data_IF_987749924883
#
_entry.id   IF_987749924883
#
_cell.length_a   1.000
_cell.length_b   1.000
_cell.length_c   1.000
_cell.angle_alpha   90.00
_cell.angle_beta   90.00
_cell.angle_gamma   90.00
#
_symmetry.space_group_name_H-M   'P 1'
#
loop_
_entity.id
_entity.type
_entity.pdbx_description
1 polymer ?
#
# COMPACT_ATOMS: atom_id res chain seq x y z
N UNK A 1 0.48 -39.06 -5.94
CA UNK A 1 1.90 -39.42 -6.34
C UNK A 1 2.38 -37.63 -5.54
N UNK A 2 3.32 -37.78 -4.51
CA UNK A 2 4.22 -37.00 -4.02
C UNK A 2 3.91 -35.38 -4.08
N UNK A 3 3.67 -34.87 -3.52
CA UNK A 3 4.07 -33.10 -3.28
C UNK A 3 4.63 -32.92 -2.04
N UNK A 4 5.70 -32.44 -2.63
CA UNK A 4 7.16 -32.45 -1.47
C UNK A 4 6.65 -31.12 -0.72
N UNK A 5 6.66 -31.48 0.92
CA UNK A 5 6.14 -30.08 1.38
C UNK A 5 7.63 -29.51 1.82
N UNK A 6 7.69 -28.37 1.05
CA UNK A 6 9.27 -27.43 1.36
C UNK A 6 8.66 -26.33 2.56
N UNK A 7 8.72 -27.51 3.60
CA UNK A 7 8.91 -26.12 5.09
C UNK A 7 10.24 -25.64 4.89
N UNK A 8 10.55 -24.42 4.54
CA UNK A 8 12.07 -23.80 4.77
C UNK A 8 11.77 -23.18 5.94
N UNK A 9 12.62 -23.60 7.39
CA UNK A 9 12.98 -23.54 8.30
C UNK A 9 13.87 -21.69 8.23
N UNK A 10 13.51 -20.64 8.61
CA UNK A 10 14.41 -20.15 9.12
C UNK A 10 15.96 -20.26 8.78
N UNK A 11 16.49 -19.67 7.52
CA UNK A 11 18.16 -19.75 7.65
C UNK A 11 18.84 -19.29 8.75
N UNK A 12 19.53 -19.86 9.48
CA UNK A 12 20.23 -19.87 10.69
C UNK A 12 21.54 -19.34 9.82
N UNK A 13 21.71 -18.12 9.80
CA UNK A 13 23.10 -17.90 9.26
C UNK A 13 24.60 -18.40 10.01
N UNK A 14 24.93 -19.05 8.64
CA UNK A 14 26.79 -19.82 9.16
C UNK A 14 27.58 -18.63 9.53
N UNK A 15 28.07 -18.67 10.39
CA UNK A 15 28.93 -17.03 10.96
C UNK A 15 29.73 -17.33 10.45
N UNK A 16 30.27 -16.03 9.07
CA UNK A 16 31.23 -16.17 8.16
C UNK A 16 32.78 -15.46 9.15
N UNK A 17 33.68 -16.13 9.70
CA UNK A 17 34.57 -15.84 10.52
C UNK A 17 35.92 -15.48 9.86
N UNK A 18 36.07 -15.11 8.49
CA UNK A 18 37.07 -14.89 7.69
C UNK A 18 36.62 -14.06 6.41
N UNK A 19 36.60 -12.67 6.24
CA UNK A 19 36.46 -11.88 4.71
C UNK A 19 37.03 -13.02 3.41
N UNK A 20 38.21 -13.37 3.57
CA UNK A 20 38.26 -14.74 2.54
C UNK A 20 37.01 -15.40 2.18
N UNK A 21 35.90 -15.76 3.34
CA UNK A 21 34.58 -16.71 3.36
C UNK A 21 33.84 -15.85 2.90
N UNK A 22 33.92 -14.61 3.01
CA UNK A 22 32.76 -13.81 2.61
C UNK A 22 32.88 -13.50 0.97
N UNK A 23 33.86 -13.37 0.80
CA UNK A 23 34.15 -12.82 -0.50
C UNK A 23 33.49 -14.14 -1.47
N UNK A 24 34.12 -15.29 -1.21
CA UNK A 24 33.72 -16.41 -1.72
C UNK A 24 31.90 -17.01 -1.50
N UNK A 25 31.42 -16.24 -0.52
CA UNK A 25 30.09 -16.44 -0.23
C UNK A 25 29.23 -15.84 -1.31
N UNK A 26 30.16 -14.37 -1.60
CA UNK A 26 29.47 -13.58 -2.56
C UNK A 26 29.52 -13.62 -3.85
N UNK A 27 30.50 -14.74 -4.55
CA UNK A 27 30.89 -14.78 -5.97
C UNK A 27 29.87 -15.99 -6.27
N UNK A 28 29.27 -16.51 -5.09
CA UNK A 28 28.02 -17.45 -5.08
C UNK A 28 26.86 -17.16 -6.35
N UNK A 29 26.44 -17.59 -7.28
CA UNK A 29 25.52 -17.35 -8.32
C UNK A 29 24.48 -17.25 -7.60
N UNK A 30 23.95 -16.04 -7.42
CA UNK A 30 22.99 -15.96 -6.70
C UNK A 30 21.81 -14.87 -7.52
N UNK A 31 20.56 -15.17 -8.09
CA UNK A 31 20.15 -14.24 -8.01
C UNK A 31 19.62 -12.87 -7.53
N UNK A 32 19.97 -11.37 -8.57
CA UNK A 32 19.80 -10.12 -8.22
C UNK A 32 18.51 -10.30 -7.92
N UNK A 33 17.83 -9.15 -6.93
CA UNK A 33 16.57 -8.57 -6.52
C UNK A 33 15.72 -8.07 -8.01
N UNK A 34 16.68 -7.40 -8.60
CA UNK A 34 16.28 -6.82 -9.82
C UNK A 34 15.85 -7.41 -11.03
N UNK A 35 16.63 -8.61 -11.09
CA UNK A 35 16.44 -9.62 -11.81
C UNK A 35 15.09 -10.29 -11.89
N UNK A 36 14.52 -10.76 -10.71
CA UNK A 36 13.12 -11.23 -10.22
C UNK A 36 11.91 -10.37 -10.68
N UNK A 37 12.36 -8.93 -11.03
CA UNK A 37 11.06 -8.13 -11.24
C UNK A 37 11.00 -7.84 -12.62
N UNK A 38 12.38 -8.12 -13.47
CA UNK A 38 12.62 -7.00 -14.84
C UNK A 38 11.80 -8.02 -16.08
N UNK A 39 11.25 -9.64 -15.70
CA UNK A 39 10.40 -10.02 -16.53
C UNK A 39 9.43 -9.58 -16.75
N UNK A 40 8.20 -8.95 -16.02
CA UNK A 40 7.03 -8.80 -16.05
C UNK A 40 6.64 -7.29 -16.83
N UNK A 41 7.71 -6.48 -16.46
CA UNK A 41 7.67 -4.87 -17.37
C UNK A 41 7.76 -5.09 -18.83
N UNK A 42 8.11 -5.87 -19.39
CA UNK A 42 8.07 -6.13 -21.22
C UNK A 42 7.40 -6.81 -21.35
N UNK A 43 6.76 -7.98 -20.89
CA UNK A 43 5.79 -8.47 -21.86
C UNK A 43 4.32 -8.34 -21.53
N UNK A 44 3.76 -7.49 -20.39
CA UNK A 44 2.71 -7.01 -20.35
C UNK A 44 2.32 -5.46 -20.65
N UNK A 45 3.08 -5.16 -21.48
CA UNK A 45 2.67 -3.63 -21.89
C UNK A 45 1.85 -3.99 -22.83
N UNK A 46 2.36 -4.59 -23.75
CA UNK A 46 1.52 -4.80 -25.20
C UNK A 46 0.42 -6.26 -25.02
N UNK A 47 -0.01 -6.57 -24.19
CA UNK A 47 -0.75 -7.46 -23.95
C UNK A 47 -1.68 -7.96 -22.55
N UNK A 48 -2.32 -7.25 -23.17
CA UNK A 48 -4.02 -7.76 -22.34
C UNK A 48 -4.72 -8.71 -23.04
N UNK A 49 -4.22 -9.77 -23.89
CA UNK A 49 -5.01 -10.83 -24.54
C UNK A 49 -4.03 -11.89 -24.03
N UNK A 50 -4.11 -12.68 -23.33
CA UNK A 50 -4.27 -14.16 -22.74
C UNK A 50 -4.52 -14.89 -22.53
N UNK A 51 -5.35 -16.22 -22.56
CA UNK A 51 -6.34 -16.72 -21.39
C UNK A 51 -5.98 -17.40 -20.27
N UNK A 52 -6.73 -18.10 -19.58
CA UNK A 52 -6.60 -19.15 -18.56
C UNK A 52 -5.90 -18.40 -17.11
N UNK A 53 -6.72 -17.88 -16.46
CA UNK A 53 -7.24 -17.94 -15.02
C UNK A 53 -8.16 -17.20 -15.30
N UNK A 54 -9.68 -17.38 -14.24
CA UNK A 54 -10.68 -17.08 -13.65
C UNK A 54 -11.08 -15.67 -13.80
N UNK A 55 -12.44 -15.19 -14.89
CA UNK A 55 -12.58 -14.01 -14.98
C UNK A 55 -13.58 -13.64 -13.98
N UNK A 56 -13.38 -12.75 -12.98
CA UNK A 56 -14.27 -12.11 -12.04
C UNK A 56 -14.07 -10.49 -11.65
N UNK A 57 -12.31 -10.25 -11.60
CA UNK A 57 -12.47 -8.94 -10.76
C UNK A 57 -11.15 -8.15 -10.90
N UNK A 58 -10.57 -8.77 -12.82
CA UNK A 58 -9.36 -7.11 -13.08
C UNK A 58 -9.82 -6.29 -13.44
N UNK A 59 -9.37 -4.78 -12.10
CA UNK A 59 -9.82 -3.89 -12.23
C UNK A 59 -9.25 -3.16 -13.37
N UNK A 60 -10.16 -3.15 -14.79
CA UNK A 60 -10.02 -2.42 -16.11
C UNK A 60 -9.52 -1.19 -15.33
N UNK A 61 -8.48 -0.73 -15.85
CA UNK A 61 -7.90 0.73 -15.74
C UNK A 61 -8.85 1.84 -16.64
N UNK A 62 -9.68 2.66 -16.10
CA UNK A 62 -10.76 2.88 -16.93
C UNK A 62 -10.47 4.72 -16.45
N UNK A 63 -11.25 5.59 -17.17
CA UNK A 63 -10.93 6.88 -16.51
C UNK A 63 -11.95 7.15 -15.18
N UNK A 64 -13.24 6.63 -15.59
CA UNK A 64 -14.37 6.55 -14.62
C UNK A 64 -13.80 5.97 -13.17
N UNK A 65 -12.73 5.03 -12.68
CA UNK A 65 -12.00 4.54 -11.96
C UNK A 65 -11.53 5.80 -11.17
N UNK A 66 -10.71 6.29 -12.53
CA UNK A 66 -9.23 7.50 -11.99
C UNK A 66 -10.31 8.28 -10.98
N UNK A 67 -11.20 9.09 -12.17
CA UNK A 67 -12.96 9.91 -11.30
C UNK A 67 -12.80 9.14 -9.87
N UNK A 68 -13.20 8.46 -9.35
CA UNK A 68 -13.42 7.58 -8.38
C UNK A 68 -12.51 7.52 -7.54
N UNK A 69 -11.21 7.31 -8.05
CA UNK A 69 -10.70 7.26 -7.08
C UNK A 69 -9.56 8.91 -6.64
N UNK A 70 -9.38 9.69 -7.35
CA UNK A 70 -9.42 11.36 -7.02
C UNK A 70 -10.67 11.85 -6.12
N UNK A 71 -11.80 11.40 -6.41
CA UNK A 71 -12.69 11.74 -5.52
C UNK A 71 -12.32 10.91 -3.94
N UNK A 72 -12.14 9.95 -3.93
CA UNK A 72 -12.41 8.98 -2.82
C UNK A 72 -10.98 10.15 -2.25
N UNK A 73 -10.03 10.19 -2.62
CA UNK A 73 -9.19 10.87 -1.81
C UNK A 73 -9.01 12.17 -1.68
N UNK A 74 -9.97 12.54 -1.80
CA UNK A 74 -10.32 14.13 -1.20
C UNK A 74 -9.54 15.47 -2.69
N UNK A 75 -8.91 14.83 -3.75
CA UNK A 75 -8.11 15.28 -4.49
C UNK A 75 -9.23 16.00 -5.37
N UNK A 76 -9.01 17.30 -6.64
CA UNK A 76 -9.30 17.82 -7.41
C UNK A 76 -9.99 17.27 -8.12
N UNK A 77 -11.03 17.50 -8.94
CA UNK A 77 -11.26 16.66 -9.94
C UNK A 77 -10.64 16.58 -11.25
N UNK A 78 -10.17 15.56 -11.94
CA UNK A 78 -9.30 15.63 -13.25
C UNK A 78 -10.15 15.62 -14.66
N UNK A 79 -9.79 16.23 -15.62
CA UNK A 79 -10.71 16.28 -16.75
C UNK A 79 -9.99 15.33 -17.45
N UNK A 80 -11.26 14.04 -17.94
CA UNK A 80 -11.39 13.65 -18.82
C UNK A 80 -10.35 13.63 -19.98
N UNK A 81 -9.23 12.60 -20.21
CA UNK A 81 -8.06 12.74 -21.49
C UNK A 81 -7.19 13.69 -21.01
N UNK A 82 -7.31 14.67 -19.84
CA UNK A 82 -5.82 15.09 -19.67
C UNK A 82 -4.56 14.59 -19.63
N UNK A 83 -3.53 15.70 -19.77
CA UNK A 83 -2.01 14.82 -19.28
C UNK A 83 -2.29 14.23 -18.14
N UNK A 84 -2.61 15.22 -17.36
CA UNK A 84 -2.74 14.75 -15.71
C UNK A 84 -3.35 13.19 -15.40
N UNK A 85 -4.24 13.04 -16.10
CA UNK A 85 -5.07 11.81 -15.61
C UNK A 85 -4.27 10.32 -16.45
N UNK A 86 -3.08 10.74 -17.61
CA UNK A 86 -2.97 9.65 -18.36
C UNK A 86 -1.43 9.29 -17.62
N UNK A 87 -0.63 10.68 -16.94
CA UNK A 87 0.27 10.04 -15.75
C UNK A 87 -0.42 9.53 -14.39
N UNK A 88 -1.41 9.54 -14.34
CA UNK A 88 -2.09 9.06 -12.96
C UNK A 88 -2.34 7.67 -12.92
N UNK A 89 -2.74 7.13 -14.75
CA UNK A 89 -3.29 6.14 -15.31
C UNK A 89 -1.72 4.99 -15.39
N UNK A 90 -0.59 5.56 -15.69
CA UNK A 90 0.61 5.44 -15.90
C UNK A 90 1.13 4.56 -15.01
N UNK A 91 1.10 5.57 -13.94
CA UNK A 91 1.75 5.34 -12.78
C UNK A 91 0.57 4.29 -11.94
N UNK A 92 -0.62 4.68 -11.80
CA UNK A 92 -1.64 2.96 -11.00
C UNK A 92 -1.23 1.67 -12.05
N UNK A 93 -1.10 1.82 -13.32
CA UNK A 93 -0.36 0.18 -13.75
C UNK A 93 0.94 0.18 -13.54
N UNK A 94 1.92 0.86 -13.11
CA UNK A 94 3.28 0.28 -12.76
C UNK A 94 3.24 0.04 -11.65
N UNK A 95 2.05 0.69 -10.88
CA UNK A 95 2.05 0.26 -9.14
C UNK A 95 1.44 -0.98 -9.12
N UNK A 96 0.50 -1.14 -10.07
CA UNK A 96 -0.21 -2.59 -9.76
C UNK A 96 0.97 -3.96 -10.46
N UNK A 97 0.96 -3.63 -11.59
CA UNK A 97 2.34 -4.43 -11.74
C UNK A 97 2.97 -4.86 -10.68
N UNK A 98 3.41 -3.98 -9.51
CA UNK A 98 4.44 -4.41 -8.49
C UNK A 98 3.54 -5.35 -8.03
N UNK A 99 2.54 -4.81 -6.94
CA UNK A 99 1.48 -5.93 -6.42
C UNK A 99 0.94 -7.04 -7.18
N UNK A 100 1.05 -6.94 -8.59
CA UNK A 100 0.81 -8.61 -8.82
C UNK A 100 1.64 -9.48 -8.62
N UNK A 101 2.67 -8.69 -8.62
CA UNK A 101 3.93 -9.93 -7.95
C UNK A 101 3.87 -10.19 -6.71
N UNK A 102 3.22 -9.37 -5.49
CA UNK A 102 3.02 -9.97 -4.34
C UNK A 102 2.29 -11.08 -4.50
N UNK A 103 1.34 -10.74 -4.95
CA UNK A 103 0.29 -11.63 -5.03
C UNK A 103 0.27 -13.20 -5.42
N UNK A 104 1.49 -13.26 -6.43
CA UNK A 104 1.62 -14.34 -7.19
C UNK A 104 3.00 -15.27 -5.80
N UNK A 105 2.87 -14.75 -3.86
CA UNK A 105 3.48 -15.50 -3.33
C UNK A 105 2.61 -16.08 -2.94
N UNK A 106 2.88 -17.33 -2.43
CA UNK A 106 1.94 -18.27 -1.09
C UNK A 106 1.84 -17.96 -0.15
N UNK A 107 0.40 -17.45 0.54
CA UNK A 107 0.52 -16.64 1.89
C UNK A 107 -0.48 -17.69 2.53
N UNK A 108 -0.88 -19.14 2.00
CA UNK A 108 -1.65 -20.01 2.70
C UNK A 108 -1.50 -20.09 4.34
N UNK A 109 -2.41 -20.40 4.67
CA UNK A 109 -1.94 -20.78 6.57
C UNK A 109 -1.40 -19.57 6.81
N UNK A 110 -0.81 -18.16 6.98
CA UNK A 110 -0.47 -16.90 7.60
C UNK A 110 -1.40 -16.16 7.96
N UNK A 111 -1.32 -15.85 9.03
CA UNK A 111 -2.13 -14.86 9.53
C UNK A 111 -1.77 -13.28 9.46
N UNK A 112 -2.27 -12.69 9.01
CA UNK A 112 -2.02 -10.71 8.10
C UNK A 112 -1.44 -10.04 9.70
N UNK A 113 -0.43 -9.49 9.64
CA UNK A 113 0.19 -8.91 10.89
C UNK A 113 -0.60 -7.49 10.91
N UNK A 114 -1.14 -7.44 11.90
CA UNK A 114 -2.01 -6.19 12.14
C UNK A 114 -1.25 -4.83 12.89
N UNK A 115 -0.64 -4.81 13.49
CA UNK A 115 0.58 -4.35 14.31
C UNK A 115 1.94 -4.88 14.21
N UNK A 116 3.14 -3.99 14.31
CA UNK A 116 4.42 -4.08 15.05
C UNK A 116 4.14 -3.78 16.52
N UNK A 117 4.52 -4.62 17.07
CA UNK A 117 4.81 -4.48 18.84
C UNK A 117 4.28 -5.43 19.50
N UNK A 118 4.20 -5.02 21.07
CA UNK A 118 3.71 -6.21 22.05
C UNK A 118 2.71 -6.29 21.55
N UNK A 119 2.48 -7.66 22.04
CA UNK A 119 0.92 -8.28 22.40
C UNK A 119 -0.43 -7.02 22.67
N UNK A 120 -1.22 -7.09 22.18
CA UNK A 120 -2.71 -6.34 22.60
C UNK A 120 -2.51 -6.29 24.23
N UNK A 121 -2.16 -4.92 24.50
CA UNK A 121 -2.64 -5.11 25.73
C UNK A 121 -4.19 -4.69 25.22
N UNK A 122 -5.54 -5.71 26.14
CA UNK A 122 -6.98 -5.43 25.97
C UNK A 122 -6.97 -4.07 26.73
N UNK A 123 -7.54 -3.11 25.57
CA UNK A 123 -7.71 -1.67 26.22
C UNK A 123 -8.79 -2.12 26.36
N UNK A 124 -9.25 -2.23 28.25
CA UNK A 124 -10.58 -2.19 28.14
C UNK A 124 -10.57 -0.54 29.16
N UNK A 125 -12.22 -0.35 28.41
CA UNK A 125 -12.29 1.41 28.76
C UNK A 125 -12.63 1.58 30.18
N UNK A 126 -12.49 0.41 31.08
CA UNK A 126 -12.34 0.76 32.44
C UNK A 126 -10.99 1.31 32.57
N UNK A 127 -9.50 1.20 32.07
CA UNK A 127 -8.41 1.10 32.40
C UNK A 127 -8.04 2.58 31.72
N UNK A 128 -9.19 2.97 30.54
CA UNK A 128 -9.01 4.74 30.28
C UNK A 128 -9.95 5.60 31.16
N UNK A 129 -10.41 5.41 32.04
CA UNK A 129 -11.45 5.74 32.71
C UNK A 129 -10.88 6.51 33.66
N UNK A 130 -9.44 7.15 33.56
CA UNK A 130 -9.16 8.28 34.62
C UNK A 130 -8.97 9.59 33.04
N UNK A 131 -10.07 9.85 32.65
CA UNK A 131 -10.28 11.15 32.27
C UNK A 131 -9.07 12.21 32.38
N UNK A 132 -7.91 11.79 31.79
CA UNK A 132 -6.99 13.50 31.83
C UNK A 132 -7.79 14.57 31.28
N UNK A 133 -8.77 15.15 31.89
CA UNK A 133 -9.20 16.23 31.22
C UNK A 133 -7.74 16.99 31.10
N UNK A 134 -7.71 17.40 29.57
CA UNK A 134 -6.69 18.28 29.10
C UNK A 134 -6.88 19.53 30.13
N UNK A 135 -6.17 20.54 30.37
CA UNK A 135 -6.29 21.51 31.19
C UNK A 135 -7.18 22.28 30.77
N UNK A 136 -8.34 22.43 30.13
CA UNK A 136 -9.48 22.89 29.56
C UNK A 136 -9.21 24.40 29.72
N UNK A 137 -9.01 24.93 30.88
CA UNK A 137 -8.60 26.39 31.41
C UNK A 137 -7.71 27.23 30.15
N UNK A 138 -6.97 26.09 29.40
CA UNK A 138 -5.89 26.89 28.40
C UNK A 138 -6.24 26.74 26.56
N UNK A 139 -7.31 25.67 26.39
CA UNK A 139 -7.37 24.57 25.19
C UNK A 139 -8.56 25.45 24.63
N UNK A 140 -8.29 26.47 23.33
CA UNK A 140 -9.09 26.94 22.54
C UNK A 140 -9.06 26.32 21.14
N UNK A 141 -10.07 25.23 21.02
CA UNK A 141 -10.21 24.28 20.22
C UNK A 141 -9.40 24.76 18.24
N UNK A 142 -10.41 26.08 18.51
CA UNK A 142 -10.06 26.87 16.92
C UNK A 142 -8.79 27.87 17.22
N UNK A 143 -8.15 27.54 18.10
CA UNK A 143 -6.72 28.96 17.69
C UNK A 143 -5.94 28.00 16.46
N UNK A 144 -6.06 26.36 16.60
CA UNK A 144 -4.97 26.47 15.18
C UNK A 144 -5.82 26.52 13.34
N UNK A 145 -7.21 26.68 13.41
CA UNK A 145 -7.72 26.91 12.42
C UNK A 145 -7.18 28.15 11.42
N UNK A 146 -7.31 27.85 10.56
CA UNK A 146 -6.55 28.96 9.13
C UNK A 146 -7.72 29.77 9.10
N UNK A 147 -9.28 29.38 9.25
CA UNK A 147 -10.27 29.86 8.93
C UNK A 147 -11.28 29.27 10.34
N UNK A 148 -11.90 30.61 10.81
CA UNK A 148 -13.28 30.71 12.01
C UNK A 148 -14.06 31.35 12.21
N UNK A 149 -14.89 31.12 12.80
CA UNK A 149 -16.25 32.25 12.57
C UNK A 149 -16.51 32.36 14.46
N UNK A 150 -16.25 33.23 15.01
CA UNK A 150 -15.81 33.00 16.54
C UNK A 150 -15.46 31.91 17.06
N UNK A 151 -16.32 30.32 17.37
CA UNK A 151 -15.97 29.20 18.18
C UNK A 151 -16.04 28.24 17.52
N UNK A 152 -16.30 28.76 16.09
CA UNK A 152 -16.69 27.24 14.92
C UNK A 152 -15.52 27.25 13.46
N UNK A 153 -15.44 26.42 13.82
CA UNK A 153 -14.77 26.44 12.07
C UNK A 153 -15.11 26.18 11.12
N UNK A 154 -14.94 27.42 9.92
CA UNK A 154 -15.88 27.89 8.66
C UNK A 154 -14.98 26.89 8.21
N UNK A 155 -15.84 25.90 6.85
CA UNK A 155 -16.35 25.50 5.60
C UNK A 155 -16.66 26.18 4.85
N UNK A 156 -16.37 26.64 3.88
CA UNK A 156 -16.28 27.15 2.62
C UNK A 156 -17.32 26.14 1.91
N UNK A 157 -18.38 26.45 1.49
CA UNK A 157 -19.32 25.49 1.11
C UNK A 157 -19.47 25.49 -0.76
N UNK A 158 -18.39 24.61 -0.74
CA UNK A 158 -18.43 25.01 -2.64
C UNK A 158 -18.89 23.76 -3.06
N UNK A 159 -20.46 24.23 -2.98
CA UNK A 159 -21.55 23.41 -3.88
C UNK A 159 -21.57 23.99 -5.15
N UNK A 160 -20.65 23.91 -5.83
CA UNK A 160 -21.16 24.28 -7.41
C UNK A 160 -22.68 23.86 -7.90
N UNK A 161 -23.57 24.03 -7.92
CA UNK A 161 -24.66 23.43 -8.89
C UNK A 161 -23.86 23.21 -10.30
N UNK A 162 -23.87 22.18 -10.20
CA UNK A 162 -23.76 21.24 -11.67
C UNK A 162 -24.93 21.90 -12.67
N UNK A 163 -25.18 22.42 -13.20
CA UNK A 163 -25.90 23.11 -14.39
C UNK A 163 -25.61 22.16 -15.40
#
# INVERSE_FOLDING_TARGET
>A
MITSRILRAPFVQKTLSSKAAIADYLATPSWASSQLFATKTIAQQDSLTSPESTPENEPVLDSKLVAKLVRQAGLPPVPEGSAREQAILADLRSQLVFVDHICEVETQNLTPLVRLGDPVIKLSFENMATPIKPNQSKWVPTSLASEKNASFYVLKEGLRHED
#
